data_IF_454847239065
#
_entry.id   IF_454847239065
#
_cell.length_a   1.000
_cell.length_b   1.000
_cell.length_c   1.000
_cell.angle_alpha   90.00
_cell.angle_beta   90.00
_cell.angle_gamma   90.00
#
_symmetry.space_group_name_H-M   'P 1'
#
loop_
_entity.id
_entity.type
_entity.pdbx_description
1 polymer ?
#
# COMPACT_ATOMS: atom_id res chain seq x y z
N UNK A 1 -5.65 -37.75 0.07
CA UNK A 1 -6.04 -37.55 1.28
C UNK A 1 -7.74 -38.22 1.57
N UNK A 2 -7.60 -39.23 2.60
CA UNK A 2 -8.46 -39.95 2.86
C UNK A 2 -9.60 -38.73 3.69
N UNK A 3 -11.12 -38.93 3.37
CA UNK A 3 -11.80 -38.08 4.22
C UNK A 3 -12.30 -39.41 5.26
N UNK A 4 -12.72 -39.23 6.53
CA UNK A 4 -12.37 -39.98 7.26
C UNK A 4 -14.24 -39.62 7.76
N UNK A 5 -14.89 -40.93 7.99
CA UNK A 5 -16.30 -40.83 7.84
C UNK A 5 -17.21 -40.01 8.80
N UNK A 6 -16.59 -39.96 10.36
CA UNK A 6 -16.88 -38.87 11.12
C UNK A 6 -16.94 -37.41 10.81
N UNK A 7 -15.76 -36.77 9.99
CA UNK A 7 -15.84 -36.12 9.16
C UNK A 7 -16.94 -35.67 8.15
N UNK A 8 -17.24 -36.67 7.36
CA UNK A 8 -18.78 -36.74 6.64
C UNK A 8 -19.83 -35.94 7.13
N UNK A 9 -20.25 -37.09 8.30
CA UNK A 9 -20.97 -37.14 9.14
C UNK A 9 -21.39 -35.90 9.63
N UNK A 10 -20.05 -35.03 10.26
CA UNK A 10 -19.78 -33.34 10.65
C UNK A 10 -20.64 -32.61 10.01
N UNK A 11 -19.98 -32.76 8.43
CA UNK A 11 -20.36 -31.88 7.38
C UNK A 11 -22.10 -31.77 6.87
N UNK A 12 -22.01 -33.32 7.09
CA UNK A 12 -23.64 -33.57 6.43
C UNK A 12 -24.45 -32.71 7.51
N UNK A 13 -24.18 -32.79 8.78
CA UNK A 13 -25.18 -32.38 9.88
C UNK A 13 -24.58 -30.83 10.25
N UNK A 14 -24.09 -30.17 9.61
CA UNK A 14 -23.51 -29.00 9.41
C UNK A 14 -24.65 -28.05 8.79
N UNK A 15 -24.70 -28.78 7.14
CA UNK A 15 -25.35 -28.49 6.23
C UNK A 15 -26.96 -28.60 6.42
N UNK A 16 -27.98 -29.70 7.11
CA UNK A 16 -28.42 -29.65 7.40
C UNK A 16 -28.92 -28.82 8.40
N UNK A 17 -28.10 -28.28 9.74
CA UNK A 17 -28.62 -27.29 10.60
C UNK A 17 -28.46 -26.05 10.15
N UNK A 18 -27.58 -25.77 8.64
CA UNK A 18 -27.41 -24.77 8.53
C UNK A 18 -28.68 -24.00 8.01
N UNK A 19 -29.33 -25.29 7.43
CA UNK A 19 -30.49 -24.65 6.69
C UNK A 19 -31.94 -24.33 7.55
N UNK A 20 -31.85 -25.37 8.16
CA UNK A 20 -33.21 -25.14 9.53
C UNK A 20 -32.52 -23.84 10.47
N UNK A 21 -31.40 -23.51 10.28
CA UNK A 21 -31.38 -21.99 10.77
C UNK A 21 -31.82 -21.12 10.31
N UNK A 22 -31.78 -21.45 9.39
CA UNK A 22 -32.33 -19.94 8.42
C UNK A 22 -33.59 -19.93 8.42
N UNK A 23 -34.43 -21.10 9.20
CA UNK A 23 -35.84 -21.20 9.25
C UNK A 23 -36.44 -20.56 10.87
N UNK A 24 -35.61 -20.98 11.46
CA UNK A 24 -36.00 -20.87 12.88
C UNK A 24 -35.21 -19.96 13.81
N UNK A 25 -33.75 -19.48 12.76
CA UNK A 25 -32.82 -18.27 13.75
C UNK A 25 -33.02 -17.21 13.34
N UNK A 26 -33.50 -16.45 12.27
CA UNK A 26 -33.47 -15.30 11.26
C UNK A 26 -32.67 -13.98 11.94
N UNK A 27 -32.83 -14.34 13.02
CA UNK A 27 -31.91 -13.04 14.00
C UNK A 27 -30.53 -13.15 14.16
N UNK A 28 -29.86 -14.36 13.54
CA UNK A 28 -28.57 -14.61 12.82
C UNK A 28 -27.97 -13.30 12.21
N UNK A 29 -28.80 -13.06 11.70
CA UNK A 29 -27.92 -11.86 10.44
C UNK A 29 -27.75 -10.84 10.85
N UNK A 30 -28.76 -10.49 11.99
CA UNK A 30 -28.96 -8.88 12.38
C UNK A 30 -27.33 -9.13 14.03
N UNK A 31 -27.43 -10.08 14.51
CA UNK A 31 -26.10 -10.46 14.88
C UNK A 31 -24.72 -10.72 14.59
N UNK A 32 -24.77 -11.06 13.27
CA UNK A 32 -23.63 -10.88 12.56
C UNK A 32 -23.26 -9.76 11.84
N UNK A 33 -24.27 -8.99 11.85
CA UNK A 33 -24.07 -7.63 11.41
C UNK A 33 -23.68 -6.85 11.94
N UNK A 34 -24.13 -6.87 13.45
CA UNK A 34 -23.66 -6.47 14.98
C UNK A 34 -22.26 -6.38 15.22
N UNK A 35 -21.79 -6.85 14.45
CA UNK A 35 -20.06 -7.36 15.17
C UNK A 35 -19.40 -8.83 15.62
N UNK A 36 -20.90 -9.48 15.85
CA UNK A 36 -20.76 -10.85 16.77
C UNK A 36 -20.09 -11.64 15.82
N UNK A 37 -19.33 -12.75 16.64
CA UNK A 37 -18.30 -13.72 15.79
C UNK A 37 -19.14 -15.52 16.05
N UNK A 38 -19.10 -16.17 15.22
CA UNK A 38 -19.85 -17.42 14.58
C UNK A 38 -20.05 -17.98 16.08
N UNK A 39 -18.72 -18.11 16.63
CA UNK A 39 -18.48 -18.37 18.64
C UNK A 39 -19.66 -17.69 18.95
N UNK A 40 -19.43 -16.64 19.41
CA UNK A 40 -20.97 -15.72 20.20
C UNK A 40 -21.88 -16.13 19.87
N UNK A 41 -22.37 -15.41 18.63
CA UNK A 41 -23.87 -16.00 17.70
C UNK A 41 -24.15 -17.34 18.42
N UNK A 42 -23.54 -18.57 18.98
CA UNK A 42 -23.81 -19.89 18.83
C UNK A 42 -24.14 -20.10 20.33
N UNK A 43 -23.38 -19.17 21.01
CA UNK A 43 -23.37 -19.29 22.44
C UNK A 43 -24.59 -18.02 22.79
N UNK A 44 -25.21 -17.46 22.10
CA UNK A 44 -26.04 -16.81 22.61
C UNK A 44 -27.43 -17.37 22.30
N UNK A 45 -27.53 -17.84 21.15
CA UNK A 45 -28.20 -18.60 20.74
C UNK A 45 -28.63 -20.19 21.22
N UNK A 46 -27.77 -20.48 21.93
CA UNK A 46 -27.31 -21.82 22.85
C UNK A 46 -27.14 -23.13 21.56
N UNK A 47 -27.21 -23.03 20.31
CA UNK A 47 -27.21 -23.80 19.28
C UNK A 47 -26.97 -25.19 19.71
N UNK A 48 -25.50 -25.20 19.87
CA UNK A 48 -24.91 -26.86 20.58
C UNK A 48 -25.90 -27.37 21.85
N UNK A 49 -26.87 -26.74 22.62
CA UNK A 49 -27.23 -27.06 23.51
C UNK A 49 -28.49 -27.49 23.03
N UNK A 50 -29.08 -27.01 22.38
CA UNK A 50 -30.75 -26.42 21.24
C UNK A 50 -30.76 -28.18 20.58
N UNK A 51 -29.69 -28.43 20.01
CA UNK A 51 -29.72 -28.91 18.41
C UNK A 51 -29.16 -30.32 18.95
N UNK A 52 -27.91 -30.24 20.05
CA UNK A 52 -26.75 -31.29 20.55
C UNK A 52 -26.05 -31.88 19.74
N UNK A 53 -25.19 -30.66 19.32
CA UNK A 53 -23.98 -30.53 18.30
C UNK A 53 -23.12 -29.96 18.89
N UNK A 54 -21.71 -30.35 17.70
CA UNK A 54 -20.12 -30.04 18.56
C UNK A 54 -20.56 -28.66 18.09
N UNK A 55 -19.69 -27.38 19.20
CA UNK A 55 -19.15 -25.95 18.29
C UNK A 55 -18.49 -25.99 17.43
N UNK A 56 -18.04 -26.74 16.82
CA UNK A 56 -17.64 -27.07 15.07
C UNK A 56 -18.85 -27.30 13.88
N UNK A 57 -19.46 -27.88 14.44
CA UNK A 57 -20.71 -28.11 13.85
C UNK A 57 -21.93 -26.96 13.87
N UNK A 58 -21.70 -26.56 14.90
CA UNK A 58 -22.61 -25.29 15.19
C UNK A 58 -21.96 -24.30 14.66
N UNK A 59 -20.63 -23.55 14.39
CA UNK A 59 -20.36 -22.55 14.02
C UNK A 59 -20.25 -22.93 12.18
N UNK A 60 -20.07 -24.25 11.91
CA UNK A 60 -20.46 -24.46 10.41
C UNK A 60 -21.65 -24.22 9.97
N UNK A 61 -22.95 -24.98 10.56
CA UNK A 61 -23.61 -24.27 10.48
C UNK A 61 -24.35 -22.73 10.39
N UNK A 62 -24.08 -22.06 11.30
CA UNK A 62 -24.39 -20.85 11.27
C UNK A 62 -23.79 -20.67 10.10
N UNK A 63 -22.58 -20.50 9.71
CA UNK A 63 -21.82 -19.71 8.41
C UNK A 63 -22.38 -20.46 7.58
N UNK A 64 -22.43 -21.68 6.78
CA UNK A 64 -23.99 -21.92 6.08
C UNK A 64 -24.86 -21.48 5.95
N UNK A 65 -25.56 -20.98 7.01
CA UNK A 65 -26.98 -20.58 6.82
C UNK A 65 -27.00 -18.85 6.24
N UNK A 66 -25.63 -18.34 7.05
CA UNK A 66 -25.27 -16.98 6.56
C UNK A 66 -24.92 -16.86 4.78
N UNK A 67 -24.11 -17.97 4.77
CA UNK A 67 -23.57 -17.72 2.85
C UNK A 67 -23.65 -18.83 2.31
N UNK A 68 -24.97 -19.64 2.48
CA UNK A 68 -25.20 -20.54 1.35
C UNK A 68 -24.43 -21.68 1.49
N UNK A 69 -25.03 -22.63 0.97
CA UNK A 69 -24.42 -24.30 0.06
C UNK A 69 -24.11 -24.31 -0.94
N UNK A 70 -23.21 -24.72 -1.54
CA UNK A 70 -23.44 -25.05 -2.96
C UNK A 70 -23.63 -26.23 -3.50
N UNK A 71 -24.09 -26.93 -2.37
CA UNK A 71 -24.15 -28.56 -2.75
C UNK A 71 -23.16 -29.31 -2.94
N UNK A 72 -23.25 -30.66 -2.08
CA UNK A 72 -22.18 -31.34 -2.30
C UNK A 72 -22.47 -32.45 -1.43
N UNK A 73 -21.89 -33.70 -1.58
CA UNK A 73 -22.27 -35.06 -0.58
C UNK A 73 -23.64 -35.45 -0.83
N UNK A 74 -24.22 -35.52 -1.67
CA UNK A 74 -25.72 -35.91 -1.58
C UNK A 74 -26.56 -34.67 -1.07
N UNK A 75 -26.25 -33.33 -1.07
CA UNK A 75 -27.00 -32.57 -0.89
C UNK A 75 -27.76 -31.31 -1.88
N UNK A 76 -28.72 -31.02 -1.83
CA UNK A 76 -29.20 -29.78 -2.58
C UNK A 76 -28.07 -28.52 -1.94
N UNK A 77 -28.07 -27.18 -3.08
CA UNK A 77 -27.27 -26.62 -2.51
C UNK A 77 -28.65 -25.69 -2.18
N UNK A 78 -28.42 -24.15 -1.45
CA UNK A 78 -29.43 -23.44 -1.00
C UNK A 78 -28.55 -22.30 -0.70
N UNK A 79 -29.14 -21.26 -0.64
CA UNK A 79 -28.61 -19.91 -1.14
C UNK A 79 -28.75 -19.29 0.48
N UNK A 80 -27.61 -18.57 0.78
CA UNK A 80 -27.41 -17.65 1.85
C UNK A 80 -28.74 -16.88 2.15
N UNK A 81 -29.02 -16.39 3.99
CA UNK A 81 -29.81 -15.13 4.10
C UNK A 81 -28.88 -13.67 3.50
N UNK A 82 -27.18 -13.79 3.94
CA UNK A 82 -26.63 -12.87 3.56
C UNK A 82 -26.40 -13.46 1.55
N UNK A 83 -26.25 -11.92 0.66
CA UNK A 83 -25.59 -11.24 -0.18
C UNK A 83 -23.96 -11.77 -0.33
N UNK A 84 -23.45 -12.36 -1.09
CA UNK A 84 -22.03 -12.82 -1.24
C UNK A 84 -21.23 -11.64 -1.27
N UNK A 85 -21.46 -10.57 -1.37
CA UNK A 85 -20.59 -8.82 -1.51
C UNK A 85 -21.03 -8.49 0.11
N UNK A 86 -21.79 -8.83 0.57
CA UNK A 86 -22.44 -8.46 2.14
C UNK A 86 -21.61 -9.18 2.95
N UNK A 87 -21.52 -10.36 2.79
CA UNK A 87 -20.52 -11.06 3.39
C UNK A 87 -19.30 -11.08 3.76
N UNK A 88 -18.72 -10.72 2.23
CA UNK A 88 -17.43 -10.52 1.99
C UNK A 88 -16.72 -9.10 2.89
N UNK A 89 -17.79 -8.19 3.23
CA UNK A 89 -17.29 -6.88 3.14
C UNK A 89 -17.52 -7.02 4.88
N UNK A 90 -18.54 -7.31 5.82
CA UNK A 90 -18.53 -7.71 7.00
C UNK A 90 -17.68 -8.77 7.43
N UNK A 91 -16.89 -9.99 6.43
CA UNK A 91 -16.14 -10.87 7.08
C UNK A 91 -14.57 -9.77 7.22
N UNK A 92 -14.36 -8.76 6.22
CA UNK A 92 -13.39 -8.44 6.00
C UNK A 92 -13.23 -7.03 7.98
N UNK A 93 -14.38 -6.74 8.22
CA UNK A 93 -14.67 -5.81 8.96
C UNK A 93 -14.82 -6.18 10.06
N UNK A 94 -14.77 -7.50 10.52
CA UNK A 94 -15.12 -8.64 11.41
C UNK A 94 -13.43 -8.87 11.66
N UNK A 95 -12.77 -9.63 10.85
CA UNK A 95 -11.13 -9.62 10.65
C UNK A 95 -10.24 -8.75 11.15
N UNK A 96 -10.96 -7.21 10.86
CA UNK A 96 -10.37 -5.99 11.38
C UNK A 96 -10.56 -5.60 12.74
N UNK A 97 -11.94 -5.90 13.60
CA UNK A 97 -11.69 -5.49 14.24
C UNK A 97 -11.61 -6.56 15.80
N UNK A 98 -11.35 -7.79 15.38
CA UNK A 98 -11.08 -8.42 16.09
C UNK A 98 -9.85 -8.70 16.24
N UNK A 99 -9.09 -8.52 15.01
CA UNK A 99 -7.44 -8.15 15.11
C UNK A 99 -7.56 -6.65 16.17
N UNK A 100 -7.84 -6.05 15.80
CA UNK A 100 -7.56 -4.47 17.01
C UNK A 100 -8.15 -5.51 18.44
N UNK A 101 -8.59 -5.81 18.47
CA UNK A 101 -8.98 -6.07 19.93
C UNK A 101 -8.41 -7.54 20.32
N UNK A 102 -8.23 -8.19 19.65
CA UNK A 102 -6.68 -9.36 20.21
C UNK A 102 -5.51 -8.78 20.52
N UNK A 103 -4.89 -7.28 19.30
CA UNK A 103 -3.85 -6.83 19.94
C UNK A 103 -4.02 -5.68 21.44
N UNK A 104 -4.89 -5.62 21.39
CA UNK A 104 -5.82 -4.48 22.36
C UNK A 104 -5.25 -5.39 23.85
N UNK A 105 -5.87 -6.81 23.54
CA UNK A 105 -5.84 -8.02 25.17
C UNK A 105 -4.08 -7.97 25.18
N UNK A 106 -3.40 -8.61 23.74
CA UNK A 106 -2.41 -8.97 23.89
C UNK A 106 -1.61 -8.09 24.44
N UNK A 107 -1.67 -6.53 23.96
CA UNK A 107 -0.90 -5.26 24.67
C UNK A 107 -0.89 -5.41 26.15
N UNK A 108 -2.67 -4.99 26.70
CA UNK A 108 -2.79 -5.39 28.14
C UNK A 108 -2.23 -6.51 29.11
N UNK A 109 -2.14 -7.92 28.73
CA UNK A 109 -1.68 -8.88 29.40
C UNK A 109 -0.21 -8.67 29.14
N UNK A 110 0.42 -7.69 28.65
CA UNK A 110 1.96 -7.76 27.91
C UNK A 110 2.15 -9.07 27.63
N UNK A 111 1.54 -10.14 26.42
CA UNK A 111 1.90 -11.28 25.74
C UNK A 111 2.48 -10.85 24.16
N UNK A 112 3.19 -12.03 24.02
CA UNK A 112 4.06 -11.62 22.87
C UNK A 112 4.75 -10.45 22.53
N UNK A 113 4.83 -9.77 21.53
CA UNK A 113 5.48 -8.82 21.56
C UNK A 113 5.72 -7.54 22.21
N UNK A 114 4.50 -7.56 23.28
CA UNK A 114 4.39 -6.80 24.17
C UNK A 114 4.65 -6.97 25.10
N UNK A 115 5.20 -8.46 24.84
CA UNK A 115 5.79 -8.81 26.56
C UNK A 115 7.14 -8.78 26.32
N UNK A 116 7.70 -8.17 25.31
CA UNK A 116 9.38 -7.38 25.41
C UNK A 116 9.82 -6.76 25.74
N UNK A 117 10.77 -6.50 26.25
CA UNK A 117 11.52 -5.04 26.24
C UNK A 117 12.46 -4.77 24.89
N UNK A 118 12.60 -3.89 25.34
CA UNK A 118 12.78 -2.22 24.30
C UNK A 118 14.34 -3.19 23.48
N UNK A 119 15.40 -3.51 24.12
CA UNK A 119 16.53 -4.30 23.82
C UNK A 119 16.39 -5.64 23.09
N UNK A 120 15.66 -6.40 24.05
CA UNK A 120 14.91 -8.04 23.06
C UNK A 120 14.38 -7.21 21.84
N UNK A 121 13.36 -6.65 21.54
CA UNK A 121 12.87 -6.54 20.25
C UNK A 121 13.76 -6.35 19.32
N UNK A 122 15.01 -5.14 19.89
CA UNK A 122 16.16 -5.01 18.50
C UNK A 122 16.77 -6.08 18.62
N UNK A 123 17.13 -7.00 19.49
CA UNK A 123 18.46 -7.90 19.73
C UNK A 123 16.94 -8.77 18.17
N UNK A 124 16.42 -9.82 18.79
CA UNK A 124 15.20 -10.08 17.66
C UNK A 124 15.42 -9.77 16.40
N UNK A 125 14.94 -8.17 16.48
CA UNK A 125 15.14 -7.41 15.24
C UNK A 125 16.30 -7.39 14.55
N UNK A 126 17.70 -7.52 14.99
CA UNK A 126 19.18 -7.92 14.18
C UNK A 126 19.07 -9.08 13.81
N UNK A 127 18.82 -10.30 14.79
CA UNK A 127 18.97 -11.74 14.32
C UNK A 127 18.19 -12.06 13.38
N UNK A 128 17.18 -11.45 12.78
CA UNK A 128 15.87 -11.86 12.14
C UNK A 128 16.30 -11.22 10.49
N UNK A 129 17.35 -9.89 11.05
CA UNK A 129 17.75 -9.29 10.06
C UNK A 129 18.98 -9.68 9.35
N UNK A 130 19.72 -10.14 10.31
CA UNK A 130 21.22 -11.13 9.48
C UNK A 130 20.79 -12.39 8.92
N UNK A 131 19.78 -13.59 9.71
CA UNK A 131 19.12 -14.58 8.86
C UNK A 131 19.19 -13.82 7.75
N UNK A 132 18.08 -12.95 7.33
CA UNK A 132 17.42 -12.68 6.09
C UNK A 132 18.46 -12.28 5.03
N UNK A 133 19.59 -11.69 5.67
CA UNK A 133 20.91 -10.70 4.76
C UNK A 133 21.53 -12.01 4.42
N UNK A 134 22.06 -13.23 5.67
CA UNK A 134 23.40 -14.56 5.51
C UNK A 134 21.98 -15.60 4.49
N UNK A 135 20.82 -15.42 4.04
CA UNK A 135 20.14 -16.85 3.28
C UNK A 135 19.90 -15.90 2.44
N UNK A 136 20.36 -14.72 1.92
CA UNK A 136 19.73 -13.76 0.70
C UNK A 136 18.10 -14.10 0.65
N UNK A 137 17.30 -13.85 1.60
CA UNK A 137 15.77 -13.77 1.30
C UNK A 137 15.17 -12.48 1.18
N UNK A 138 14.04 -12.27 1.07
CA UNK A 138 14.04 -11.00 0.93
C UNK A 138 14.09 -9.90 0.04
N UNK A 139 14.35 -8.77 0.51
CA UNK A 139 15.09 -7.81 -0.06
C UNK A 139 16.46 -8.39 -0.63
N UNK A 140 17.45 -9.13 0.40
CA UNK A 140 18.60 -9.22 0.40
C UNK A 140 18.81 -10.48 -0.77
N UNK A 141 17.77 -11.02 -1.04
CA UNK A 141 17.67 -12.31 -2.10
C UNK A 141 17.46 -11.93 -3.48
N UNK A 142 16.72 -10.17 -3.65
CA UNK A 142 16.83 -9.66 -4.88
C UNK A 142 18.00 -9.56 -5.73
N UNK A 143 18.15 -9.32 -6.76
CA UNK A 143 18.88 -8.93 -7.65
C UNK A 143 18.48 -6.88 -7.82
N UNK A 144 19.77 -6.51 -8.45
CA UNK A 144 20.14 -4.62 -7.96
C UNK A 144 18.60 -4.82 -9.30
N UNK A 145 18.70 -4.91 -10.59
CA UNK A 145 17.52 -4.95 -11.70
C UNK A 145 15.77 -5.38 -10.69
N UNK A 146 15.98 -6.42 -10.17
CA UNK A 146 14.26 -6.24 -9.56
C UNK A 146 14.31 -5.37 -8.73
N UNK A 147 15.50 -4.88 -7.49
CA UNK A 147 15.27 -3.99 -6.65
C UNK A 147 14.79 -2.42 -7.22
N UNK A 148 15.25 -2.04 -8.49
CA UNK A 148 15.10 -1.03 -9.21
C UNK A 148 13.98 -1.34 -10.02
N UNK A 149 13.49 -2.25 -10.35
CA UNK A 149 11.90 -1.83 -11.20
C UNK A 149 11.04 -2.23 -9.98
N UNK A 150 10.99 -2.76 -8.72
CA UNK A 150 10.27 -2.73 -7.32
C UNK A 150 10.36 -1.25 -7.28
N UNK A 151 11.44 -1.12 -6.84
CA UNK A 151 11.49 0.69 -5.98
C UNK A 151 10.88 1.57 -7.26
N UNK A 152 11.05 1.54 -8.76
CA UNK A 152 10.04 1.91 -9.78
C UNK A 152 8.75 2.20 -9.66
N UNK A 153 8.09 0.90 -9.80
CA UNK A 153 6.95 0.68 -9.48
C UNK A 153 6.09 0.68 -8.08
N UNK A 154 6.65 0.82 -7.19
CA UNK A 154 6.64 1.57 -5.72
C UNK A 154 6.27 2.94 -6.14
N UNK A 155 6.89 3.87 -6.47
CA UNK A 155 7.57 5.19 -7.08
C UNK A 155 5.99 5.80 -8.02
N UNK A 156 6.10 4.90 -9.01
CA UNK A 156 4.55 4.90 -10.15
C UNK A 156 3.73 4.71 -9.41
N UNK A 157 3.31 4.09 -8.53
CA UNK A 157 1.99 3.36 -7.90
C UNK A 157 1.82 4.74 -6.98
N UNK A 158 2.56 5.54 -6.25
CA UNK A 158 2.71 6.58 -4.97
C UNK A 158 2.35 8.05 -5.96
N UNK A 159 2.50 7.46 -7.11
CA UNK A 159 2.35 8.96 -8.04
C UNK A 159 1.06 8.94 -8.61
N UNK A 160 0.64 7.46 -8.70
CA UNK A 160 -0.91 7.38 -10.10
C UNK A 160 -1.89 8.23 -9.67
N UNK A 161 -2.27 8.71 -7.95
CA UNK A 161 -3.10 9.44 -7.42
C UNK A 161 -2.85 10.93 -7.47
N UNK A 162 -2.01 11.42 -7.36
CA UNK A 162 -1.68 12.64 -7.36
C UNK A 162 -1.48 13.81 -8.48
N UNK A 163 -1.67 15.39 -8.23
CA UNK A 163 -1.83 15.97 -9.01
C UNK A 163 -0.32 16.27 -9.67
N UNK A 164 -0.13 16.97 -11.01
CA UNK A 164 0.57 17.76 -11.24
C UNK A 164 1.31 18.32 -10.62
N UNK A 165 1.11 19.26 -9.43
CA UNK A 165 1.60 20.16 -8.66
C UNK A 165 2.09 19.34 -7.13
N UNK A 166 1.52 18.52 -6.77
CA UNK A 166 1.88 17.47 -5.43
C UNK A 166 3.21 16.96 -6.15
N UNK A 167 3.44 16.08 -7.52
CA UNK A 167 4.47 15.80 -8.03
C UNK A 167 5.29 16.73 -8.06
N UNK A 168 5.38 17.80 -8.59
CA UNK A 168 6.40 19.17 -8.71
C UNK A 168 6.70 19.40 -7.46
N UNK A 169 5.86 19.48 -6.37
CA UNK A 169 6.39 19.31 -4.52
C UNK A 169 7.19 18.79 -4.19
N UNK A 170 7.18 17.03 -4.64
CA UNK A 170 8.05 15.72 -4.45
C UNK A 170 9.58 16.45 -4.37
N UNK A 171 9.55 16.23 -6.09
CA UNK A 171 10.65 16.86 -6.50
C UNK A 171 11.36 17.85 -6.07
N UNK A 172 10.84 19.16 -6.07
CA UNK A 172 11.14 20.19 -5.16
C UNK A 172 12.19 19.82 -3.87
N UNK A 173 11.57 18.74 -3.11
CA UNK A 173 11.41 18.39 -1.54
C UNK A 173 12.36 17.27 -1.91
N UNK A 174 12.25 16.49 -2.44
CA UNK A 174 13.79 15.53 -2.92
C UNK A 174 15.28 16.09 -3.03
N UNK A 175 15.09 17.23 -3.85
CA UNK A 175 16.40 18.48 -4.20
C UNK A 175 16.61 18.87 -2.78
N UNK A 176 16.31 19.53 -2.11
CA UNK A 176 15.99 20.21 -0.68
C UNK A 176 16.73 19.46 0.45
N UNK A 177 16.44 18.22 0.29
CA UNK A 177 16.82 16.77 1.26
C UNK A 177 18.13 16.25 1.18
N UNK A 178 18.47 16.98 -0.41
CA UNK A 178 19.59 16.87 -0.91
C UNK A 178 21.18 17.66 -0.74
N UNK A 179 20.81 18.76 -0.11
CA UNK A 179 21.18 20.35 0.38
C UNK A 179 21.09 21.11 -1.10
N UNK A 180 20.50 20.71 -2.13
CA UNK A 180 20.64 21.10 -3.43
C UNK A 180 19.48 22.65 -3.21
N UNK A 181 19.87 23.69 -4.15
CA UNK A 181 18.90 24.22 -4.24
C UNK A 181 18.13 24.41 -5.54
N UNK A 182 16.30 24.16 -5.42
CA UNK A 182 15.79 24.15 -6.70
C UNK A 182 16.01 25.59 -7.54
N UNK A 183 15.50 25.38 -9.02
CA UNK A 183 15.47 26.41 -9.78
C UNK A 183 14.02 27.23 -9.15
N UNK A 184 13.87 28.41 -9.08
CA UNK A 184 13.18 29.47 -8.79
C UNK A 184 12.25 29.60 -10.52
N UNK A 185 11.07 30.09 -10.35
CA UNK A 185 10.67 29.97 -11.65
C UNK A 185 11.62 31.53 -12.38
N UNK A 186 11.64 32.67 -11.72
CA UNK A 186 12.46 33.45 -12.28
C UNK A 186 13.85 33.38 -12.22
N UNK A 187 14.80 32.57 -11.67
CA UNK A 187 15.91 32.50 -12.23
C UNK A 187 15.44 31.96 -13.56
N UNK A 188 14.68 30.58 -13.91
CA UNK A 188 14.42 30.03 -15.47
C UNK A 188 14.02 30.83 -16.07
N UNK A 189 12.90 31.96 -16.15
CA UNK A 189 12.53 32.82 -16.99
C UNK A 189 14.02 34.02 -17.08
N UNK A 190 14.65 33.87 -16.09
CA UNK A 190 15.67 34.98 -16.56
C UNK A 190 16.73 34.38 -17.19
N UNK A 191 17.49 32.98 -17.01
CA UNK A 191 18.15 32.19 -18.39
C UNK A 191 17.77 32.58 -19.14
N UNK A 192 16.23 32.18 -19.55
CA UNK A 192 16.17 32.10 -20.96
C UNK A 192 15.98 33.43 -21.39
N UNK A 193 15.94 34.52 -20.93
CA UNK A 193 16.14 36.13 -21.34
C UNK A 193 17.18 35.94 -21.63
N UNK A 194 18.30 35.52 -20.99
CA UNK A 194 19.75 35.92 -21.30
C UNK A 194 20.82 34.84 -22.58
N UNK A 195 19.64 33.72 -22.64
CA UNK A 195 20.26 33.01 -24.37
C UNK A 195 19.48 33.84 -24.95
N UNK A 196 18.62 34.61 -25.13
CA UNK A 196 18.66 35.42 -26.39
C UNK A 196 19.63 36.21 -27.01
N UNK A 197 20.33 37.55 -25.31
CA UNK A 197 21.02 38.31 -25.54
C UNK A 197 22.35 38.08 -26.36
N UNK A 198 22.77 38.35 -27.81
CA UNK A 198 23.82 38.12 -28.01
C UNK A 198 25.15 38.11 -27.59
N UNK A 199 24.93 39.20 -26.60
CA UNK A 199 26.57 38.34 -25.29
C UNK A 199 26.90 37.18 -24.96
N UNK A 200 25.54 36.54 -24.86
CA UNK A 200 25.44 35.32 -24.41
C UNK A 200 25.09 33.96 -25.35
N UNK A 201 25.18 34.13 -26.66
CA UNK A 201 25.40 33.46 -27.19
C UNK A 201 26.98 32.95 -28.08
N UNK A 202 27.02 31.71 -27.85
CA UNK A 202 28.36 31.65 -28.27
C UNK A 202 29.29 31.98 -29.88
N UNK A 203 30.15 32.50 -30.06
CA UNK A 203 30.88 33.31 -31.22
C UNK A 203 30.71 32.33 -32.25
N UNK A 204 30.86 32.87 -33.54
CA UNK A 204 31.28 32.18 -34.56
C UNK A 204 32.67 31.55 -34.38
N UNK A 205 32.75 30.11 -34.92
CA UNK A 205 34.09 29.65 -34.98
C UNK A 205 34.40 28.75 -33.63
N UNK A 206 33.39 29.20 -32.73
CA UNK A 206 33.38 28.16 -31.74
C UNK A 206 32.37 26.89 -31.72
N UNK A 207 33.00 25.70 -31.31
CA UNK A 207 31.82 24.42 -31.10
C UNK A 207 31.00 24.37 -31.38
N UNK A 208 30.15 25.06 -31.07
CA UNK A 208 28.26 25.71 -31.26
C UNK A 208 27.79 27.15 -30.90
N UNK A 209 28.65 27.57 -32.53
CA UNK A 209 28.35 28.68 -32.71
C UNK A 209 26.77 28.94 -33.01
N UNK A 210 26.10 29.95 -32.51
CA UNK A 210 24.78 30.45 -32.59
C UNK A 210 24.06 30.03 -31.29
N UNK A 211 24.31 29.16 -30.51
CA UNK A 211 23.57 28.80 -29.58
C UNK A 211 24.17 29.51 -28.21
N UNK A 212 23.09 29.45 -27.15
CA UNK A 212 23.50 29.88 -25.84
C UNK A 212 24.69 29.21 -25.04
N UNK A 213 25.45 30.49 -24.91
CA UNK A 213 26.61 30.34 -24.10
C UNK A 213 25.94 29.93 -22.46
N UNK A 214 25.57 28.96 -22.11
CA UNK A 214 25.35 28.06 -20.74
C UNK A 214 26.64 28.55 -19.60
N UNK A 215 27.38 28.41 -20.07
CA UNK A 215 28.33 28.93 -18.93
C UNK A 215 28.86 30.19 -18.29
N UNK A 216 28.58 30.79 -19.58
CA UNK A 216 27.99 32.46 -18.77
C UNK A 216 27.06 32.96 -18.46
N UNK A 217 25.98 31.95 -19.10
CA UNK A 217 24.91 32.37 -18.54
C UNK A 217 24.54 31.69 -16.72
N UNK A 218 25.32 30.38 -16.85
CA UNK A 218 25.66 29.76 -14.93
C UNK A 218 25.98 30.85 -14.37
N UNK A 219 27.53 31.66 -14.77
CA UNK A 219 27.74 32.58 -13.82
C UNK A 219 27.36 33.93 -13.63
N UNK A 220 25.86 34.33 -14.79
CA UNK A 220 25.54 35.32 -14.45
C UNK A 220 23.86 35.30 -13.46
N UNK A 221 23.55 33.95 -13.46
CA UNK A 221 22.88 33.27 -12.48
C UNK A 221 22.98 33.60 -11.16
N UNK A 222 24.42 32.81 -11.08
CA UNK A 222 25.14 32.73 -9.84
C UNK A 222 25.02 34.21 -9.08
N UNK A 223 25.82 35.31 -10.06
CA UNK A 223 26.22 36.43 -9.91
C UNK A 223 24.95 36.99 -9.03
N UNK A 224 23.66 36.95 -9.58
CA UNK A 224 22.32 37.29 -9.12
C UNK A 224 21.75 36.71 -8.36
N UNK A 225 21.49 35.43 -8.21
CA UNK A 225 20.51 34.97 -7.74
C UNK A 225 21.53 33.89 -6.44
N UNK A 226 22.62 33.52 -6.36
CA UNK A 226 23.31 33.12 -5.27
C UNK A 226 24.20 33.94 -5.15
N UNK A 227 24.41 35.40 -5.16
CA UNK A 227 25.22 36.30 -4.62
C UNK A 227 26.75 35.81 -4.95
N UNK A 228 26.77 35.14 -5.88
CA UNK A 228 28.21 34.24 -6.70
C UNK A 228 28.87 33.08 -6.15
N UNK A 229 27.93 32.76 -5.57
CA UNK A 229 27.86 30.85 -5.20
C UNK A 229 27.77 30.05 -6.40
N UNK A 230 28.95 29.26 -6.54
CA UNK A 230 28.59 27.76 -7.91
C UNK A 230 27.69 27.27 -7.85
N UNK A 231 25.96 27.87 -7.16
CA UNK A 231 24.92 27.08 -7.20
C UNK A 231 24.60 26.59 -8.75
N UNK A 232 24.81 26.79 -9.84
CA UNK A 232 24.70 26.43 -10.79
C UNK A 232 25.50 26.16 -11.97
N UNK A 233 25.55 25.10 -12.61
CA UNK A 233 26.61 24.93 -13.87
C UNK A 233 26.13 24.81 -14.89
N UNK A 234 26.82 25.04 -16.05
CA UNK A 234 26.81 25.03 -17.55
C UNK A 234 25.42 24.08 -17.84
N UNK A 235 25.51 22.60 -17.43
CA UNK A 235 24.97 21.60 -17.61
C UNK A 235 23.40 21.77 -17.34
N UNK A 236 22.95 22.19 -15.57
CA UNK A 236 21.91 22.20 -15.32
C UNK A 236 21.13 23.63 -15.98
N UNK A 237 22.31 24.39 -16.59
CA UNK A 237 21.14 25.70 -16.90
C UNK A 237 20.32 25.10 -18.62
N UNK A 238 21.64 24.17 -19.64
CA UNK A 238 20.78 23.31 -20.80
C UNK A 238 19.87 23.23 -20.89
N UNK A 239 20.17 22.02 -19.29
CA UNK A 239 18.36 21.50 -18.74
C UNK A 239 17.82 22.03 -19.18
N UNK A 240 17.45 23.19 -17.81
CA UNK A 240 16.28 24.50 -18.00
C UNK A 240 15.64 24.56 -19.00
N UNK A 241 16.78 25.50 -19.45
CA UNK A 241 16.43 26.35 -20.94
C UNK A 241 16.03 24.91 -21.78
N UNK A 242 16.40 23.98 -22.67
CA UNK A 242 15.86 23.17 -22.91
C UNK A 242 14.06 22.62 -22.71
N UNK A 243 13.90 22.39 -21.47
CA UNK A 243 12.33 22.38 -21.15
C UNK A 243 11.51 23.57 -20.76
N UNK A 244 12.49 24.93 -20.35
CA UNK A 244 11.58 25.83 -20.80
C UNK A 244 10.84 26.35 -21.75
N UNK A 245 11.76 25.89 -23.14
CA UNK A 245 11.25 26.50 -24.11
C UNK A 245 10.42 25.66 -24.41
N UNK A 246 10.45 23.99 -24.37
CA UNK A 246 9.65 23.53 -24.84
C UNK A 246 8.05 23.76 -24.23
N UNK A 247 8.15 23.72 -23.05
CA UNK A 247 7.25 24.00 -22.41
C UNK A 247 6.35 25.35 -23.27
N UNK A 248 7.26 26.83 -23.45
CA UNK A 248 6.26 27.73 -24.52
C UNK A 248 5.82 27.16 -25.75
N UNK A 249 6.31 26.23 -26.83
CA UNK A 249 5.68 25.81 -27.31
C UNK A 249 4.26 24.83 -27.50
N UNK A 250 4.31 24.29 -25.75
CA UNK A 250 3.13 23.88 -25.78
C UNK A 250 1.63 24.33 -25.47
N UNK A 251 2.01 25.92 -25.42
CA UNK A 251 0.93 26.57 -25.62
C UNK A 251 0.82 27.30 -26.46
N UNK A 252 1.11 27.16 -27.11
CA UNK A 252 0.31 27.99 -28.54
C UNK A 252 0.34 26.68 -29.58
#
# INVERSE_FOLDING_TARGET
>A
MKILDDQIGAIKRSVILGRTLQEEHPELVDLYRNGKSLTEISDELEICVVYNVSESVSRNAISLALIGYGGAWGFESYTGILKEDEVKLLGEEHKSQNGKENGRILMENKKGIFALTTEQKIQTGRKSGNKTYNEKTGVHGRSAEKRKEDSSKGYQSFLKNRSKKEKSEYGVKGVVEKGQTPYSDEEIKYAYQLSLKKVYINPPGSRNPGKANCELIAKEINRIFHKGDEVRDRRTISTRLYRYRKSLENIV
#
